data_IF_935153878495
#
_entry.id   IF_935153878495
#
_cell.length_a   1.000
_cell.length_b   1.000
_cell.length_c   1.000
_cell.angle_alpha   90.00
_cell.angle_beta   90.00
_cell.angle_gamma   90.00
#
_symmetry.space_group_name_H-M   'P 1'
#
loop_
_entity.id
_entity.type
_entity.pdbx_description
1 polymer ?
#
# COMPACT_ATOMS: atom_id res chain seq x y z
N UNK A 1 7.23 6.61 19.69
CA UNK A 1 7.43 6.39 18.17
C UNK A 1 6.85 5.50 17.51
N UNK A 2 5.58 4.78 17.42
CA UNK A 2 5.44 3.25 17.51
C UNK A 2 4.55 2.90 16.57
N UNK A 3 3.56 3.69 16.61
CA UNK A 3 2.15 3.46 15.86
C UNK A 3 2.28 3.50 14.49
N UNK A 4 3.46 3.99 13.85
CA UNK A 4 3.77 3.91 12.35
C UNK A 4 4.56 2.90 12.12
N UNK A 5 5.04 2.35 13.06
CA UNK A 5 5.39 1.37 12.67
C UNK A 5 4.85 0.03 12.69
N UNK A 6 4.01 -0.35 13.41
CA UNK A 6 2.59 -1.44 13.72
C UNK A 6 2.46 -1.29 12.43
N UNK A 7 1.68 -0.26 11.76
CA UNK A 7 1.05 -0.60 10.62
C UNK A 7 1.31 -1.03 9.87
N UNK A 8 3.17 -0.69 9.69
CA UNK A 8 3.59 -0.54 8.76
C UNK A 8 4.18 -2.21 8.30
N UNK A 9 4.19 -2.74 9.19
CA UNK A 9 4.91 -3.86 9.51
C UNK A 9 3.40 -5.18 9.16
N UNK A 10 1.71 -4.63 9.63
CA UNK A 10 1.05 -5.06 9.45
C UNK A 10 0.47 -4.95 7.42
N UNK A 11 0.79 -4.02 6.91
CA UNK A 11 0.54 -3.99 6.04
C UNK A 11 1.49 -4.74 5.08
N UNK A 12 2.64 -4.59 4.92
CA UNK A 12 3.65 -5.65 4.73
C UNK A 12 3.75 -7.34 5.05
N UNK A 13 3.55 -7.81 6.36
CA UNK A 13 2.49 -8.94 6.02
C UNK A 13 1.19 -9.34 5.33
N UNK A 14 0.42 -8.49 5.36
CA UNK A 14 -0.97 -8.51 4.54
C UNK A 14 -0.06 -8.33 3.05
N UNK A 15 0.50 -7.80 2.37
CA UNK A 15 1.17 -7.98 1.36
C UNK A 15 1.62 -9.01 0.60
N UNK A 16 2.17 -9.65 1.53
CA UNK A 16 3.08 -10.78 1.32
C UNK A 16 2.25 -12.16 1.60
N UNK A 17 1.34 -12.45 2.56
CA UNK A 17 0.05 -13.20 1.90
C UNK A 17 -0.65 -12.95 0.88
N UNK A 18 -0.95 -12.21 0.42
CA UNK A 18 -1.67 -11.57 -0.85
C UNK A 18 -0.86 -12.24 -1.48
N UNK A 19 0.32 -11.92 -1.59
CA UNK A 19 1.24 -12.14 -3.32
C UNK A 19 1.44 -13.97 -2.94
N UNK A 20 1.19 -14.78 -1.76
CA UNK A 20 1.22 -15.99 -2.41
C UNK A 20 0.11 -16.68 -2.21
N UNK A 21 -0.84 -15.80 -2.00
CA UNK A 21 -2.24 -16.38 -2.17
C UNK A 21 -2.60 -16.04 -4.45
N UNK A 22 -1.47 -15.82 -5.05
CA UNK A 22 -1.69 -15.75 -6.51
C UNK A 22 -2.29 -14.27 -6.79
N UNK A 23 -2.13 -13.16 -5.97
CA UNK A 23 -2.61 -11.95 -6.06
C UNK A 23 -0.88 -11.09 -6.15
N UNK A 24 -0.99 -9.89 -7.25
CA UNK A 24 0.47 -9.50 -7.66
C UNK A 24 -0.38 -7.91 -8.06
N UNK A 25 -1.47 -7.21 -7.47
CA UNK A 25 -1.64 -5.87 -7.97
C UNK A 25 -2.33 -5.33 -6.56
N UNK A 26 -2.02 -4.59 -6.18
CA UNK A 26 -2.69 -3.68 -5.13
C UNK A 26 -3.29 -2.06 -5.71
N UNK A 27 -4.66 -2.42 -5.20
CA UNK A 27 -5.25 -0.32 -5.13
C UNK A 27 -5.31 -0.19 -4.08
N UNK A 28 -5.48 1.32 -3.84
CA UNK A 28 -5.07 1.90 -2.79
C UNK A 28 -5.48 3.46 -2.96
N UNK A 29 -6.39 3.97 -2.24
CA UNK A 29 -6.63 5.81 -2.34
C UNK A 29 -4.96 6.50 -2.28
N UNK A 30 -5.00 7.27 -3.13
CA UNK A 30 -3.75 8.20 -3.50
C UNK A 30 -3.70 9.40 -2.49
N UNK A 31 -5.34 9.68 -2.14
CA UNK A 31 -5.90 11.17 -1.81
C UNK A 31 -5.61 10.84 -0.03
N UNK A 32 -5.76 9.72 0.53
CA UNK A 32 -5.23 9.33 1.93
C UNK A 32 -4.23 9.60 2.41
N UNK A 33 -3.93 10.81 3.99
CA UNK A 33 -2.78 11.01 3.86
C UNK A 33 -2.10 9.85 4.87
N UNK A 34 -2.27 8.40 5.35
CA UNK A 34 -2.37 7.57 5.98
C UNK A 34 -2.79 6.36 5.45
N UNK A 35 -1.91 5.14 4.40
CA UNK A 35 -2.53 3.90 4.55
C UNK A 35 -2.93 3.36 5.77
N UNK A 36 -3.92 2.58 5.90
CA UNK A 36 -4.09 1.12 6.53
C UNK A 36 -4.14 -0.05 5.85
N UNK A 37 -3.90 -1.09 6.60
CA UNK A 37 -4.57 -2.51 5.86
C UNK A 37 -5.72 -3.04 5.14
N UNK A 38 -6.56 -2.04 5.96
CA UNK A 38 -8.08 -2.43 5.38
C UNK A 38 -8.38 -1.47 3.86
N UNK A 39 -7.40 -0.21 4.01
CA UNK A 39 -7.49 0.46 2.77
C UNK A 39 -6.82 -0.09 1.40
N UNK A 40 -6.16 -1.09 1.38
CA UNK A 40 -5.52 -1.80 0.28
C UNK A 40 -6.49 -3.09 -0.18
N UNK A 41 -6.50 -3.05 -1.40
CA UNK A 41 -7.51 -4.00 -2.30
C UNK A 41 -6.38 -4.68 -3.01
N UNK A 42 -6.52 -5.96 -3.24
CA UNK A 42 -5.46 -7.12 -3.52
C UNK A 42 -6.38 -7.64 -4.76
N UNK A 43 -5.49 -7.51 -6.47
CA UNK A 43 -5.83 -8.52 -7.23
C UNK A 43 -5.31 -9.44 -7.85
N UNK A 44 -5.40 -10.02 -8.67
CA UNK A 44 -4.64 -11.11 -9.65
C UNK A 44 -4.46 -10.66 -10.76
N UNK A 45 -5.91 -10.08 -11.19
CA UNK A 45 -5.28 -9.35 -12.67
C UNK A 45 -5.07 -7.88 -12.64
N UNK A 46 -4.35 -7.33 -13.69
CA UNK A 46 -4.47 -5.88 -14.10
C UNK A 46 -5.21 -5.42 -14.21
N UNK A 47 -6.03 -6.01 -14.81
CA UNK A 47 -7.40 -5.08 -15.36
C UNK A 47 -8.57 -5.31 -14.32
N UNK A 48 -8.96 -6.19 -13.39
CA UNK A 48 -9.32 -5.75 -12.24
C UNK A 48 -9.01 -4.54 -11.48
N UNK A 49 -8.26 -4.55 -11.34
CA UNK A 49 -7.34 -3.35 -10.50
C UNK A 49 -7.37 -2.30 -11.43
N UNK A 50 -7.54 -2.41 -12.48
CA UNK A 50 -7.73 -0.54 -13.09
C UNK A 50 -9.36 -0.41 -13.23
N UNK A 51 -10.03 -1.45 -13.43
CA UNK A 51 -11.48 -1.27 -13.15
C UNK A 51 -11.99 -1.43 -11.48
N UNK A 52 -11.57 -1.13 -11.13
CA UNK A 52 -12.00 -1.29 -9.60
C UNK A 52 -11.38 0.17 -9.42
N UNK A 53 -10.14 0.95 -9.95
CA UNK A 53 -9.74 2.24 -9.39
C UNK A 53 -10.86 2.96 -10.49
N UNK A 54 -11.18 2.93 -11.98
CA UNK A 54 -11.89 3.66 -12.31
C UNK A 54 -13.30 3.80 -11.90
N UNK A 55 -13.87 2.65 -11.15
CA UNK A 55 -14.79 2.67 -10.79
C UNK A 55 -15.57 3.10 -9.35
N UNK A 56 -14.32 3.60 -8.66
CA UNK A 56 -13.76 3.58 -7.53
C UNK A 56 -13.27 5.50 -7.20
N UNK A 57 -12.34 5.91 -8.08
CA UNK A 57 -12.27 7.21 -7.97
C UNK A 57 -13.50 8.65 -8.84
N UNK A 58 -14.30 8.60 -7.73
CA UNK A 58 -15.71 9.17 -7.66
C UNK A 58 -15.20 10.04 -6.77
N UNK A 59 -15.66 11.90 -7.45
CA UNK A 59 -15.21 12.86 -6.36
C UNK A 59 -14.00 13.12 -6.20
N UNK A 60 -13.96 13.55 -4.84
CA UNK A 60 -12.72 13.31 -4.27
C UNK A 60 -11.58 12.24 -3.95
N UNK A 61 -11.91 10.92 -4.16
CA UNK A 61 -11.55 9.60 -4.37
C UNK A 61 -10.66 9.63 -4.98
N UNK A 62 -9.23 9.50 -5.01
CA UNK A 62 -8.38 8.83 -6.27
C UNK A 62 -7.50 7.81 -6.11
N UNK A 63 -8.23 6.63 -6.62
CA UNK A 63 -7.85 5.31 -6.24
C UNK A 63 -6.49 5.17 -7.60
N UNK A 64 -5.72 4.68 -7.09
CA UNK A 64 -4.81 4.20 -7.88
C UNK A 64 -4.21 2.59 -7.56
N UNK A 65 -3.19 2.25 -8.17
CA UNK A 65 -2.92 0.65 -8.41
C UNK A 65 -1.21 0.72 -8.92
N UNK A 66 -0.64 -0.34 -8.39
CA UNK A 66 0.56 -1.26 -7.94
C UNK A 66 0.83 -2.32 -8.29
N UNK A 67 1.98 -2.67 -8.16
CA UNK A 67 2.62 -3.99 -8.25
C UNK A 67 2.17 -4.22 -6.87
N UNK A 68 2.38 -5.42 -5.79
CA UNK A 68 2.65 -5.49 -4.76
C UNK A 68 3.86 -5.75 -4.20
N UNK A 69 5.00 -5.86 -5.40
CA UNK A 69 6.51 -5.55 -4.81
C UNK A 69 6.86 -4.06 -5.01
N UNK A 70 5.84 -3.24 -5.75
CA UNK A 70 6.07 -1.78 -5.90
C UNK A 70 5.89 -1.24 -4.62
N UNK A 71 4.96 -1.75 -3.70
CA UNK A 71 4.28 -1.20 -2.96
C UNK A 71 5.61 -2.13 -1.51
N UNK A 72 5.53 -3.04 -1.37
CA UNK A 72 6.67 -3.21 -0.40
C UNK A 72 7.81 -2.74 -0.73
N UNK A 73 8.34 -2.20 -1.67
CA UNK A 73 9.68 -1.39 -1.98
C UNK A 73 9.31 0.29 -1.27
N UNK A 74 7.64 0.47 -1.07
CA UNK A 74 7.38 2.19 -0.88
C UNK A 74 7.84 2.19 0.87
N UNK A 75 7.23 0.87 1.04
CA UNK A 75 7.10 0.52 2.60
C UNK A 75 8.51 0.89 3.21
N UNK A 76 9.47 -0.08 2.63
CA UNK A 76 10.37 -0.17 3.23
C UNK A 76 11.42 0.74 3.03
N UNK A 77 11.32 1.92 2.30
CA UNK A 77 11.84 3.36 1.70
C UNK A 77 11.46 3.99 2.86
N UNK A 78 10.02 4.28 3.26
CA UNK A 78 9.44 4.82 4.07
C UNK A 78 10.06 4.91 5.54
N UNK A 79 9.89 3.60 5.81
CA UNK A 79 10.64 3.07 6.95
C UNK A 79 12.49 3.41 7.49
N UNK A 80 13.17 2.93 6.24
CA UNK A 80 14.47 3.70 6.27
C UNK A 80 14.80 5.49 6.41
N UNK A 81 13.90 5.75 5.41
CA UNK A 81 13.82 7.61 5.75
C UNK A 81 13.60 7.67 7.48
N UNK A 82 12.62 7.14 7.75
CA UNK A 82 12.21 7.59 9.07
C UNK A 82 13.36 7.47 9.97
N UNK A 83 13.78 5.77 10.01
CA UNK A 83 15.47 6.03 10.69
C UNK A 83 16.37 6.66 10.30
N UNK A 84 16.83 7.08 9.27
CA UNK A 84 17.64 8.38 9.00
C UNK A 84 16.93 9.51 9.66
N UNK A 85 16.01 9.82 9.78
CA UNK A 85 15.53 11.17 10.70
C UNK A 85 16.22 11.29 12.04
N UNK A 86 15.54 10.10 12.15
CA UNK A 86 15.87 10.08 13.79
C UNK A 86 17.66 10.07 14.10
N UNK A 87 18.45 9.80 13.22
CA UNK A 87 19.25 10.23 13.66
C UNK A 87 20.59 10.97 13.63
N UNK A 88 19.79 11.75 13.05
CA UNK A 88 20.36 13.60 12.82
C UNK A 88 19.87 14.42 14.12
N UNK A 89 19.08 14.11 14.48
CA UNK A 89 18.74 14.89 15.93
C UNK A 89 18.99 14.35 17.56
#
# INVERSE_FOLDING_TARGET
>A
MDFVYEETIFIEVFLDEQRTDGKHWVAYDAAQPRLAKNDLICFSAIYDAKQYCFENSIGDEQFVYCTIDKMLQALDSAVKNVFRKNRNH
#
